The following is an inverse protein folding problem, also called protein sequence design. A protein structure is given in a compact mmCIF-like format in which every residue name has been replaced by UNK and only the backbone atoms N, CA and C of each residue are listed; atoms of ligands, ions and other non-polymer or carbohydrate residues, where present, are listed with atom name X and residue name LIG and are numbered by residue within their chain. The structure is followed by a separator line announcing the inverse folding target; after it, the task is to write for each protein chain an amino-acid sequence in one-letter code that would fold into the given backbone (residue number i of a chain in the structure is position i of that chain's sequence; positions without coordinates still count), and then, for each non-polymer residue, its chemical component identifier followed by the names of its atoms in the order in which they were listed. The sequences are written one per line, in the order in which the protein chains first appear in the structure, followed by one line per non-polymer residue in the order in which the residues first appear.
data_IF_971629152615
#
_entry.id   IF_971629152615
#
_cell.length_a   1.000
_cell.length_b   1.000
_cell.length_c   1.000
_cell.angle_alpha   90.00
_cell.angle_beta   90.00
_cell.angle_gamma   90.00
#
_symmetry.space_group_name_H-M   'P 1'
#
loop_
_entity.id
_entity.type
_entity.pdbx_description
1 polymer ?
#
# COMPACT_ATOMS: atom_id res chain seq x y z
N UNK A 1 -1.00 -9.27 9.69
CA UNK A 1 -1.29 -8.90 8.10
C UNK A 1 -0.61 -8.32 7.57
N UNK A 2 0.06 -8.57 6.31
CA UNK A 2 0.72 -8.35 5.32
C UNK A 2 0.87 -6.99 5.40
N UNK A 3 2.10 -6.12 5.50
CA UNK A 3 1.95 -4.94 4.53
C UNK A 3 3.27 -4.56 4.05
N UNK A 4 3.52 -3.72 3.08
CA UNK A 4 4.44 -3.32 2.18
C UNK A 4 4.82 -1.81 2.56
N UNK A 5 5.48 -1.71 3.12
CA UNK A 5 6.38 -0.42 3.08
C UNK A 5 6.78 0.22 1.92
N UNK A 6 6.36 1.68 1.43
CA UNK A 6 6.60 2.51 0.42
C UNK A 6 7.26 3.67 0.96
N UNK A 7 7.81 4.53 0.42
CA UNK A 7 7.90 6.04 0.63
C UNK A 7 7.25 6.81 -0.42
N UNK A 8 6.73 8.00 0.21
CA UNK A 8 6.00 8.79 -0.68
C UNK A 8 6.42 10.02 -0.82
N UNK A 9 6.17 11.23 -1.29
CA UNK A 9 6.32 12.12 -1.32
C UNK A 9 4.76 12.96 -0.96
N UNK A 10 4.71 13.67 -0.03
CA UNK A 10 3.14 13.89 0.60
C UNK A 10 3.02 15.48 -0.29
N UNK A 11 3.98 15.98 -0.29
CA UNK A 11 3.88 17.56 -1.20
C UNK A 11 3.39 17.47 -2.34
N UNK A 12 4.01 16.67 -3.19
CA UNK A 12 2.90 16.47 -4.64
C UNK A 12 2.34 15.66 -4.81
N UNK A 13 1.77 14.87 -3.87
CA UNK A 13 1.22 13.38 -4.08
C UNK A 13 0.01 13.26 -2.87
N UNK A 14 -0.80 14.23 -2.64
CA UNK A 14 -1.84 14.28 -1.24
C UNK A 14 -2.75 13.34 -1.93
N UNK A 15 -2.95 12.34 -2.62
CA UNK A 15 -4.43 11.84 -2.98
C UNK A 15 -3.70 10.20 -1.80
N UNK A 16 -4.59 9.61 -1.97
CA UNK A 16 -4.18 8.08 -1.17
C UNK A 16 -3.59 7.16 -2.37
N UNK A 17 -2.61 6.32 -2.19
CA UNK A 17 -2.21 5.58 -3.34
C UNK A 17 -3.11 4.26 -2.86
N UNK A 18 -3.45 4.02 -4.52
CA UNK A 18 -4.16 2.76 -4.10
C UNK A 18 -3.07 1.08 -5.17
N UNK A 19 -2.59 0.34 -4.96
CA UNK A 19 -1.72 -0.30 -5.76
C UNK A 19 -2.11 -1.69 -5.69
N UNK A 20 -2.39 -2.35 -6.82
CA UNK A 20 -2.25 -3.72 -6.57
C UNK A 20 -1.37 -4.40 -6.52
N UNK A 21 -1.04 -5.16 -5.08
CA UNK A 21 0.04 -6.34 -5.30
C UNK A 21 -0.06 -7.45 -4.46
N UNK A 22 0.92 -8.22 -4.78
CA UNK A 22 0.56 -9.98 -4.48
C UNK A 22 0.67 -9.81 -2.78
N UNK A 23 -0.64 -10.69 -2.36
CA UNK A 23 -0.68 -10.73 -1.01
C UNK A 23 -0.20 -12.58 -0.98
N UNK A 24 0.96 -12.61 -0.05
CA UNK A 24 1.06 -13.82 0.42
C UNK A 24 0.72 -15.04 1.20
N UNK A 25 -0.25 -14.10 1.75
CA UNK A 25 -1.37 -14.77 3.15
C UNK A 25 -2.64 -15.01 2.21
N UNK A 26 -3.05 -14.38 1.13
CA UNK A 26 -4.31 -15.08 0.44
C UNK A 26 -3.79 -15.57 -1.35
N UNK A 27 -2.45 -15.61 -1.01
CA UNK A 27 -1.85 -16.13 -2.61
C UNK A 27 -2.64 -15.52 -4.00
N UNK A 28 -2.98 -13.91 -3.56
CA UNK A 28 -3.66 -13.47 -4.57
C UNK A 28 -2.72 -11.95 -5.30
N UNK A 29 -2.90 -10.89 -6.24
CA UNK A 29 -3.09 -10.11 -5.88
C UNK A 29 -4.24 -8.90 -5.86
N UNK A 30 -4.06 -8.25 -4.69
CA UNK A 30 -5.11 -7.41 -3.90
C UNK A 30 -4.60 -6.13 -3.98
N UNK A 31 -5.82 -5.19 -3.60
CA UNK A 31 -5.56 -3.83 -3.52
C UNK A 31 -5.02 -3.31 -2.13
N UNK A 32 -3.57 -2.77 -2.20
CA UNK A 32 -3.27 -2.12 -1.27
C UNK A 32 -4.12 -0.75 -0.60
N UNK A 33 -4.18 -0.22 0.12
CA UNK A 33 -4.24 1.29 0.16
C UNK A 33 -3.22 1.65 1.13
N UNK A 34 -2.85 3.01 1.11
CA UNK A 34 -2.01 3.72 1.84
C UNK A 34 -2.88 3.92 3.65
N UNK A 35 -1.79 3.14 4.28
CA UNK A 35 -2.08 3.81 5.57
C UNK A 35 -1.46 4.08 6.33
N UNK A 36 -1.13 4.59 7.57
CA UNK A 36 -0.41 5.34 8.57
C UNK A 36 0.03 4.29 9.26
N UNK A 37 1.39 3.83 9.34
CA UNK A 37 2.14 2.66 10.43
C UNK A 37 2.65 2.98 11.56
N UNK A 38 2.20 2.80 12.77
CA UNK A 38 2.44 3.58 13.46
C UNK A 38 3.83 3.78 14.13
#
# INVERSE_FOLDING_TARGET
GHYYTTTKNKRTMPDKMEIKKYDPVVRKHVMYKEGKIK
#
